data_IF_671056858621
#
_entry.id   IF_671056858621
#
_cell.length_a   1.000
_cell.length_b   1.000
_cell.length_c   1.000
_cell.angle_alpha   90.00
_cell.angle_beta   90.00
_cell.angle_gamma   90.00
#
_symmetry.space_group_name_H-M   'P 1'
#
loop_
_entity.id
_entity.type
_entity.pdbx_description
1 polymer ?
#
# COMPACT_ATOMS: atom_id res chain seq x y z
N UNK A 1 27.42 14.42 26.95
CA UNK A 1 27.72 13.02 27.05
C UNK A 1 27.56 12.67 25.80
N UNK A 2 28.84 12.65 24.85
CA UNK A 2 28.96 12.59 23.24
C UNK A 2 28.41 11.30 22.97
N UNK A 3 27.47 10.86 22.45
CA UNK A 3 27.61 9.36 21.72
C UNK A 3 29.06 8.90 20.75
N UNK A 4 29.23 8.04 21.00
CA UNK A 4 30.50 7.72 19.97
C UNK A 4 30.03 7.46 18.62
N UNK A 5 30.25 8.51 17.43
CA UNK A 5 29.91 6.90 16.25
C UNK A 5 30.97 6.47 15.97
N UNK A 6 30.37 5.64 15.76
CA UNK A 6 31.74 4.22 15.49
C UNK A 6 31.68 4.63 13.73
N UNK A 7 32.93 4.33 13.31
CA UNK A 7 32.79 4.83 11.62
C UNK A 7 33.02 3.15 10.99
N UNK A 8 32.51 2.53 9.81
CA UNK A 8 33.04 2.14 8.88
C UNK A 8 34.54 1.57 9.15
N UNK A 9 35.39 2.67 8.88
CA UNK A 9 36.66 2.36 9.04
C UNK A 9 37.13 1.61 10.56
N UNK A 10 36.30 1.55 11.67
CA UNK A 10 36.82 1.41 13.06
C UNK A 10 36.57 -0.03 12.79
N UNK A 11 35.69 -1.01 11.67
CA UNK A 11 35.37 -2.60 12.16
C UNK A 11 36.25 -3.38 11.18
N UNK A 12 36.49 -4.38 11.80
CA UNK A 12 37.43 -5.49 10.97
C UNK A 12 36.63 -6.00 10.27
N UNK A 13 37.39 -6.89 9.30
CA UNK A 13 36.70 -7.35 7.73
C UNK A 13 35.54 -7.96 7.98
N UNK A 14 35.79 -8.87 9.28
CA UNK A 14 34.54 -9.67 9.82
C UNK A 14 33.46 -9.07 9.88
N UNK A 15 33.88 -8.15 10.60
CA UNK A 15 32.36 -7.56 11.10
C UNK A 15 32.05 -6.62 10.22
N UNK A 16 32.85 -6.17 9.28
CA UNK A 16 31.69 -5.53 7.81
C UNK A 16 31.41 -7.00 7.00
N UNK A 17 32.12 -7.71 6.82
CA UNK A 17 31.31 -9.11 5.98
C UNK A 17 29.58 -9.25 6.58
N UNK A 18 30.07 -9.38 8.26
CA UNK A 18 28.02 -9.77 9.03
C UNK A 18 27.67 -8.68 9.35
N UNK A 19 27.74 -7.27 9.23
CA UNK A 19 27.18 -6.29 8.96
C UNK A 19 26.49 -5.99 7.44
N UNK A 20 27.21 -6.37 6.80
CA UNK A 20 27.05 -6.16 4.94
C UNK A 20 25.76 -7.54 4.96
N UNK A 21 26.24 -8.74 5.23
CA UNK A 21 25.38 -10.24 5.40
C UNK A 21 23.77 -9.51 6.10
N UNK A 22 23.61 -8.86 7.46
CA UNK A 22 22.79 -8.55 8.08
C UNK A 22 22.06 -7.16 7.62
N UNK A 23 22.57 -6.67 6.40
CA UNK A 23 21.62 -5.20 6.08
C UNK A 23 20.92 -5.89 4.63
N UNK A 24 21.89 -6.79 4.18
CA UNK A 24 21.40 -7.34 2.88
C UNK A 24 20.05 -8.22 3.28
N UNK A 25 20.09 -8.96 4.41
CA UNK A 25 18.81 -9.73 4.95
C UNK A 25 17.95 -9.24 5.53
N UNK A 26 17.82 -8.05 6.10
CA UNK A 26 17.31 -7.12 6.06
C UNK A 26 16.34 -6.38 4.80
N UNK A 27 17.05 -5.74 3.75
CA UNK A 27 16.54 -5.26 2.80
C UNK A 27 15.79 -6.51 2.09
N UNK A 28 16.07 -7.57 2.09
CA UNK A 28 15.33 -9.10 1.57
C UNK A 28 14.14 -9.12 1.67
N UNK A 29 14.08 -9.07 3.27
CA UNK A 29 12.76 -9.27 4.29
C UNK A 29 11.75 -7.98 3.99
N UNK A 30 12.12 -6.68 3.92
CA UNK A 30 11.40 -5.66 3.33
C UNK A 30 11.10 -5.81 2.19
N UNK A 31 11.98 -6.18 1.41
CA UNK A 31 11.49 -6.52 -0.26
C UNK A 31 9.68 -7.60 -0.23
N UNK A 32 10.40 -8.43 0.16
CA UNK A 32 9.48 -9.71 0.35
C UNK A 32 8.32 -9.27 0.77
N UNK A 33 8.05 -8.36 2.30
CA UNK A 33 6.77 -8.05 2.68
C UNK A 33 6.48 -7.15 1.53
N UNK A 34 6.65 -6.00 0.84
CA UNK A 34 6.34 -5.07 -0.18
C UNK A 34 5.69 -6.10 -1.42
N UNK A 35 6.45 -6.89 -1.28
CA UNK A 35 6.05 -7.87 -2.51
C UNK A 35 4.41 -8.80 -2.28
N UNK A 36 4.39 -9.14 -1.15
CA UNK A 36 3.61 -10.06 -0.71
C UNK A 36 1.77 -8.78 -0.36
N UNK A 37 2.39 -7.56 -0.20
CA UNK A 37 1.32 -6.60 0.15
C UNK A 37 0.78 -6.28 -1.07
N UNK A 38 1.78 -5.74 -1.90
CA UNK A 38 1.56 -5.85 -3.22
C UNK A 38 0.45 -6.51 -4.11
N UNK A 39 0.67 -7.90 -3.75
CA UNK A 39 -0.31 -9.41 -4.25
C UNK A 39 -1.18 -9.20 -3.63
N UNK A 40 -1.30 -9.03 -2.57
CA UNK A 40 -2.75 -9.23 -1.65
C UNK A 40 -3.78 -8.09 -2.10
N UNK A 41 -3.21 -6.90 -2.48
CA UNK A 41 -3.55 -5.59 -2.50
C UNK A 41 -4.23 -5.74 -3.85
N UNK A 42 -3.73 -6.54 -4.79
CA UNK A 42 -4.03 -6.40 -6.36
C UNK A 42 -5.26 -7.66 -6.29
N UNK A 43 -4.94 -8.87 -5.06
CA UNK A 43 -5.61 -9.70 -5.15
C UNK A 43 -7.26 -9.15 -4.62
N UNK A 44 -7.12 -8.43 -3.65
CA UNK A 44 -8.09 -7.69 -3.49
C UNK A 44 -9.36 -6.65 -4.25
N UNK A 45 -8.30 -5.89 -5.10
CA UNK A 45 -9.09 -5.04 -5.69
C UNK A 45 -9.50 -5.67 -7.02
N UNK A 46 -9.04 -7.31 -7.54
CA UNK A 46 -9.13 -8.16 -8.49
C UNK A 46 -10.95 -8.20 -8.65
N UNK A 47 -11.39 -8.19 -7.07
CA UNK A 47 -12.87 -8.33 -7.10
C UNK A 47 -14.01 -7.01 -7.25
N UNK A 48 -13.21 -5.55 -7.72
CA UNK A 48 -14.16 -4.46 -7.90
C UNK A 48 -13.41 -3.87 -9.29
N UNK A 49 -14.56 -3.39 -9.79
CA UNK A 49 -14.79 -2.61 -10.92
C UNK A 49 -12.91 -1.56 -11.41
N UNK A 50 -12.97 -2.07 -12.26
CA UNK A 50 -11.65 -0.95 -12.86
C UNK A 50 -12.06 0.59 -12.34
N UNK A 51 -13.61 0.89 -12.64
CA UNK A 51 -13.94 2.13 -12.72
C UNK A 51 -14.17 2.64 -11.18
N UNK A 52 -14.55 1.77 -9.98
CA UNK A 52 -14.35 2.02 -9.07
C UNK A 52 -13.07 2.14 -8.44
N UNK A 53 -12.05 0.91 -8.83
CA UNK A 53 -10.88 1.67 -8.45
C UNK A 53 -10.74 2.71 -8.82
N UNK A 54 -10.05 3.10 -9.73
CA UNK A 54 -10.26 4.81 -10.05
C UNK A 54 -10.88 6.07 -9.30
N UNK A 55 -11.90 5.64 -9.45
CA UNK A 55 -12.89 6.69 -8.42
C UNK A 55 -12.14 6.68 -6.68
N UNK A 56 -11.75 5.64 -6.17
CA UNK A 56 -10.76 5.14 -4.96
C UNK A 56 -10.38 5.73 -5.08
N UNK A 57 -8.99 5.57 -5.85
CA UNK A 57 -7.52 6.05 -5.63
C UNK A 57 -7.96 7.49 -5.72
N UNK A 58 -8.36 8.15 -6.56
CA UNK A 58 -8.39 9.73 -6.74
C UNK A 58 -9.13 10.32 -5.54
N UNK A 59 -10.22 9.74 -4.93
CA UNK A 59 -10.80 9.85 -3.64
C UNK A 59 -9.79 9.79 -2.51
N UNK A 60 -9.27 8.74 -2.13
CA UNK A 60 -8.49 7.90 -1.08
C UNK A 60 -7.24 8.46 -0.90
N UNK A 61 -6.34 8.33 -2.15
CA UNK A 61 -5.03 8.59 -2.28
C UNK A 61 -4.46 9.75 -2.98
N UNK A 62 -5.43 10.31 -3.72
CA UNK A 62 -5.20 12.00 -4.16
C UNK A 62 -5.65 12.70 -3.42
N UNK A 63 -6.65 12.24 -2.48
CA UNK A 63 -7.70 13.18 -1.50
C UNK A 63 -8.45 13.95 -2.68
N UNK A 64 -8.32 13.85 -3.37
CA UNK A 64 -9.62 14.96 -3.89
C UNK A 64 -11.13 15.04 -3.72
N UNK A 65 -11.70 16.62 -3.37
CA UNK A 65 -12.83 16.59 -3.18
C UNK A 65 -13.96 16.17 -3.93
N UNK A 66 -15.49 15.75 -2.99
CA UNK A 66 -16.12 15.21 -4.37
C UNK A 66 -16.93 16.31 -5.29
N UNK A 67 -16.54 17.73 -5.02
CA UNK A 67 -16.94 18.37 -5.88
C UNK A 67 -16.04 18.61 -7.05
N UNK A 68 -14.80 18.39 -7.02
CA UNK A 68 -13.19 17.99 -7.67
C UNK A 68 -13.62 16.58 -8.72
N UNK A 69 -14.05 15.51 -8.07
CA UNK A 69 -14.67 14.40 -8.51
C UNK A 69 -16.56 14.53 -9.77
N UNK A 70 -17.06 15.83 -9.09
CA UNK A 70 -18.36 15.42 -9.99
C UNK A 70 -17.66 16.63 -11.51
N UNK A 71 -16.95 17.59 -11.36
CA UNK A 71 -16.29 18.18 -12.16
C UNK A 71 -15.68 17.29 -13.62
N UNK A 72 -15.03 15.88 -12.86
CA UNK A 72 -14.02 14.86 -13.91
C UNK A 72 -15.58 13.96 -14.39
N UNK A 73 -16.10 13.27 -13.76
CA UNK A 73 -17.11 12.88 -14.06
C UNK A 73 -18.23 13.15 -14.71
N UNK A 74 -18.56 14.30 -14.21
CA UNK A 74 -20.02 14.67 -14.82
C UNK A 74 -20.97 14.34 -13.75
N UNK A 75 -21.35 13.58 -12.93
CA UNK A 75 -22.36 13.00 -12.03
C UNK A 75 -22.54 14.05 -10.83
N UNK A 76 -23.80 14.06 -10.73
CA UNK A 76 -24.30 14.28 -9.23
C UNK A 76 -23.16 13.84 -8.22
N UNK A 77 -23.15 14.68 -6.87
CA UNK A 77 -22.41 14.29 -5.73
C UNK A 77 -23.07 12.95 -5.07
N UNK A 78 -24.51 13.14 -5.15
CA UNK A 78 -25.07 11.49 -4.50
C UNK A 78 -24.94 10.52 -5.11
N UNK A 79 -24.95 10.72 -6.19
CA UNK A 79 -24.65 9.67 -7.03
C UNK A 79 -22.96 8.84 -7.23
N UNK A 80 -22.03 9.98 -7.12
CA UNK A 80 -20.76 9.68 -6.24
C UNK A 80 -20.19 9.04 -4.98
N UNK A 81 -21.53 9.76 -4.00
CA UNK A 81 -21.55 8.87 -2.49
C UNK A 81 -22.06 7.49 -2.43
N UNK A 82 -22.89 7.63 -3.19
CA UNK A 82 -23.27 5.75 -3.59
C UNK A 82 -22.59 4.95 -3.93
N UNK A 83 -21.82 5.33 -5.11
CA UNK A 83 -21.31 4.74 -5.81
C UNK A 83 -19.37 4.24 -5.29
N UNK A 84 -19.17 5.50 -4.37
CA UNK A 84 -18.10 5.55 -3.14
C UNK A 84 -17.82 4.27 -2.21
N UNK A 85 -19.27 4.20 -1.69
CA UNK A 85 -19.91 3.09 -0.64
C UNK A 85 -20.07 2.15 -1.10
N UNK A 86 -20.90 1.58 -2.25
CA UNK A 86 -20.99 0.37 -3.24
C UNK A 86 -19.14 -0.39 -3.42
N UNK A 87 -18.60 0.85 -3.68
CA UNK A 87 -17.06 0.60 -4.45
C UNK A 87 -16.43 0.04 -3.03
N UNK A 88 -16.22 0.68 -1.81
CA UNK A 88 -15.95 0.58 -0.23
C UNK A 88 -16.35 -0.86 0.41
N UNK A 89 -17.94 -1.43 -0.31
CA UNK A 89 -18.30 -2.42 0.34
C UNK A 89 -17.65 -3.38 -0.22
N UNK A 90 -17.80 -3.69 -1.60
CA UNK A 90 -16.96 -4.49 -2.17
C UNK A 90 -15.51 -4.84 -2.38
N UNK A 91 -14.71 -3.74 -1.92
CA UNK A 91 -13.07 -4.31 -1.34
C UNK A 91 -13.40 -4.49 0.15
N UNK A 92 -14.30 -4.51 0.99
CA UNK A 92 -14.34 -4.73 2.31
C UNK A 92 -14.74 -6.75 2.22
N UNK A 93 -15.92 -6.85 1.11
CA UNK A 93 -16.07 -8.27 1.05
C UNK A 93 -15.16 -8.73 0.45
N UNK A 94 -14.58 -8.34 -0.57
CA UNK A 94 -12.88 -8.98 -0.70
C UNK A 94 -12.51 -9.28 0.30
N UNK A 95 -12.32 -8.60 0.93
CA UNK A 95 -10.93 -8.70 2.25
C UNK A 95 -11.94 -9.91 3.43
N UNK A 96 -12.84 -9.88 3.47
CA UNK A 96 -13.51 -10.95 4.05
C UNK A 96 -13.33 -12.47 3.27
N UNK A 97 -13.82 -12.35 2.16
CA UNK A 97 -13.58 -13.55 1.29
C UNK A 97 -11.85 -13.98 1.46
N UNK A 98 -10.69 -12.84 0.82
CA UNK A 98 -9.37 -13.18 1.13
C UNK A 98 -8.75 -13.87 2.77
N UNK A 99 -9.33 -13.49 3.81
CA UNK A 99 -9.14 -13.56 4.96
C UNK A 99 -9.75 -15.05 5.65
N UNK A 100 -10.81 -15.09 5.12
CA UNK A 100 -11.73 -16.35 5.27
C UNK A 100 -10.86 -17.83 4.51
N UNK A 101 -10.16 -17.23 3.81
CA UNK A 101 -9.31 -18.72 2.82
C UNK A 101 -7.76 -18.68 3.49
N UNK A 102 -7.44 -18.04 4.71
CA UNK A 102 -6.14 -18.29 5.36
C UNK A 102 -6.46 -19.30 6.56
#
# INVERSE_FOLDING_TARGET
KRRPEARMADLSEQQVVVADASASTLAQTEENRKGRIREFVHALLGGVSEEDRILLTLKEVEGLSLKQLEAIYKVNENALKVRLFRARQRVLKAFERSALNC
#
